data_IF_649333666209
#
_entry.id   IF_649333666209
#
_cell.length_a   1.000
_cell.length_b   1.000
_cell.length_c   1.000
_cell.angle_alpha   90.00
_cell.angle_beta   90.00
_cell.angle_gamma   90.00
#
_symmetry.space_group_name_H-M   'P 1'
#
loop_
_entity.id
_entity.type
_entity.pdbx_description
1 polymer ?
#
# COMPACT_ATOMS: atom_id res chain seq x y z
N UNK A 1 -18.40 6.67 -22.13
CA UNK A 1 -17.96 5.59 -22.92
C UNK A 1 -17.42 6.38 -24.02
N UNK A 2 -16.12 5.99 -24.28
CA UNK A 2 -15.44 6.23 -25.32
C UNK A 2 -16.02 5.53 -26.30
N UNK A 3 -16.45 6.59 -27.62
CA UNK A 3 -17.08 5.64 -28.49
C UNK A 3 -15.74 4.80 -29.26
N UNK A 4 -15.93 3.98 -29.87
CA UNK A 4 -15.44 3.21 -31.25
C UNK A 4 -14.43 4.22 -31.97
N UNK A 5 -15.44 5.64 -32.43
CA UNK A 5 -14.82 5.94 -33.40
C UNK A 5 -14.17 7.04 -32.35
N UNK A 6 -13.96 7.34 -31.38
CA UNK A 6 -12.95 8.36 -30.79
C UNK A 6 -11.24 7.21 -30.46
N UNK A 7 -11.61 6.07 -30.61
CA UNK A 7 -10.20 5.40 -30.44
C UNK A 7 -9.99 5.33 -32.17
N UNK A 8 -10.73 5.49 -33.16
CA UNK A 8 -10.04 5.31 -34.68
C UNK A 8 -9.43 6.85 -35.25
N UNK A 9 -9.43 7.96 -34.04
CA UNK A 9 -8.62 9.07 -34.93
C UNK A 9 -7.01 9.16 -34.88
N UNK A 10 -6.52 9.63 -35.91
CA UNK A 10 -5.67 9.01 -36.73
C UNK A 10 -4.05 9.41 -35.73
N UNK A 11 -4.30 10.28 -35.18
CA UNK A 11 -3.27 10.58 -34.07
C UNK A 11 -2.96 9.22 -33.21
N UNK A 12 -4.27 8.84 -32.44
CA UNK A 12 -4.40 7.85 -31.61
C UNK A 12 -3.97 6.64 -31.92
N UNK A 13 -4.20 6.16 -33.24
CA UNK A 13 -3.96 5.02 -33.87
C UNK A 13 -2.19 4.91 -33.85
N UNK A 14 -1.82 6.18 -34.35
CA UNK A 14 -0.52 6.34 -34.53
C UNK A 14 0.30 6.08 -33.38
N UNK A 15 0.01 6.55 -32.00
CA UNK A 15 0.35 6.88 -31.14
C UNK A 15 0.11 5.02 -30.34
N UNK A 16 -0.40 4.28 -30.53
CA UNK A 16 -0.76 2.68 -30.33
C UNK A 16 0.26 2.08 -30.79
N UNK A 17 0.24 2.60 -32.70
CA UNK A 17 1.14 1.87 -33.36
C UNK A 17 2.54 1.87 -33.31
N UNK A 18 3.30 3.39 -32.65
CA UNK A 18 4.17 3.49 -32.09
C UNK A 18 4.74 2.95 -31.09
N UNK A 19 3.62 2.89 -29.70
CA UNK A 19 4.12 2.05 -28.43
C UNK A 19 4.15 0.90 -28.64
N UNK A 20 3.18 0.06 -29.55
CA UNK A 20 3.42 -1.40 -29.69
C UNK A 20 4.77 -1.44 -30.48
N UNK A 21 4.74 -0.84 -31.31
CA UNK A 21 6.09 -1.57 -32.30
C UNK A 21 7.49 -1.14 -31.31
N UNK A 22 7.28 -0.17 -30.52
CA UNK A 22 8.49 0.25 -28.91
C UNK A 22 8.30 -1.10 -28.61
N UNK A 23 7.40 -1.49 -27.97
CA UNK A 23 7.40 -3.08 -27.15
C UNK A 23 7.51 -4.16 -27.92
N UNK A 24 7.40 -4.25 -28.94
CA UNK A 24 8.04 -5.63 -29.63
C UNK A 24 9.47 -5.76 -29.98
N UNK A 25 9.53 -4.05 -30.68
CA UNK A 25 11.31 -4.23 -30.81
C UNK A 25 12.03 -4.15 -29.16
N UNK A 26 11.42 -3.76 -28.18
CA UNK A 26 12.25 -4.25 -26.83
C UNK A 26 11.96 -5.38 -26.46
N UNK A 27 11.23 -6.26 -26.88
CA UNK A 27 10.74 -7.38 -26.69
C UNK A 27 11.86 -8.55 -27.30
N UNK A 28 12.18 -8.36 -28.65
CA UNK A 28 12.53 -8.89 -29.68
C UNK A 28 14.39 -8.30 -29.64
N UNK A 29 14.88 -7.37 -29.58
CA UNK A 29 16.17 -6.65 -29.68
C UNK A 29 17.27 -6.72 -28.73
N UNK A 30 16.52 -6.60 -27.17
CA UNK A 30 16.94 -6.58 -25.76
C UNK A 30 17.03 -8.15 -25.32
N UNK A 31 18.36 -7.86 -24.30
CA UNK A 31 18.71 -9.52 -23.72
C UNK A 31 17.85 -10.18 -22.72
N UNK A 32 17.79 -11.21 -23.23
CA UNK A 32 16.45 -11.81 -22.57
C UNK A 32 17.12 -13.19 -21.76
N UNK A 33 18.09 -13.41 -22.37
CA UNK A 33 18.78 -15.12 -22.06
C UNK A 33 18.95 -14.98 -19.98
N UNK A 34 18.94 -13.95 -19.36
CA UNK A 34 18.92 -14.25 -18.10
C UNK A 34 17.60 -14.90 -17.27
N UNK A 35 16.36 -14.73 -18.16
CA UNK A 35 15.06 -14.88 -17.72
C UNK A 35 15.01 -16.52 -17.03
N UNK A 36 15.15 -17.26 -17.16
CA UNK A 36 15.08 -18.99 -16.60
C UNK A 36 16.01 -19.00 -15.66
N UNK A 37 17.56 -18.63 -15.45
CA UNK A 37 18.42 -18.28 -14.03
C UNK A 37 17.82 -17.34 -13.19
N UNK A 38 16.94 -16.42 -13.53
CA UNK A 38 16.32 -15.88 -12.71
C UNK A 38 14.79 -15.99 -11.94
N UNK A 39 14.09 -16.85 -12.63
CA UNK A 39 12.22 -16.75 -12.59
C UNK A 39 12.12 -17.65 -11.66
N UNK A 40 12.58 -18.12 -10.67
CA UNK A 40 12.60 -18.62 -9.34
C UNK A 40 12.57 -17.74 -8.19
N UNK A 41 13.52 -16.66 -8.35
CA UNK A 41 13.90 -15.55 -7.33
C UNK A 41 12.70 -14.71 -7.81
N UNK A 42 12.67 -14.28 -9.03
CA UNK A 42 11.65 -13.52 -9.61
C UNK A 42 9.92 -13.81 -8.80
N UNK A 43 9.79 -15.19 -8.62
CA UNK A 43 8.29 -15.62 -7.97
C UNK A 43 8.00 -15.10 -6.86
N UNK A 44 9.67 -16.06 -6.19
CA UNK A 44 9.52 -15.26 -4.23
C UNK A 44 9.41 -13.76 -4.48
N UNK A 45 10.39 -13.18 -5.00
CA UNK A 45 10.39 -11.49 -4.89
C UNK A 45 8.66 -10.60 -5.11
N UNK A 46 8.17 -11.40 -6.13
CA UNK A 46 6.45 -11.25 -6.19
C UNK A 46 5.62 -11.42 -4.93
N UNK A 47 5.84 -12.71 -5.18
CA UNK A 47 5.43 -13.44 -3.76
C UNK A 47 5.97 -12.26 -2.41
N UNK A 48 7.04 -12.18 -2.67
CA UNK A 48 7.12 -10.97 -1.68
C UNK A 48 6.68 -9.74 -1.11
N UNK A 49 6.55 -8.89 -2.64
CA UNK A 49 6.18 -7.91 -2.81
C UNK A 49 4.28 -8.10 -2.76
N UNK A 50 4.06 -8.99 -2.89
CA UNK A 50 2.55 -9.23 -2.51
C UNK A 50 1.62 -9.08 -1.79
N UNK A 51 2.59 -9.89 -0.55
CA UNK A 51 2.43 -10.31 0.82
C UNK A 51 2.39 -9.55 1.39
N UNK A 52 4.08 -8.22 0.99
CA UNK A 52 3.92 -7.21 1.67
C UNK A 52 3.31 -6.53 2.39
N UNK A 53 2.71 -6.02 0.56
CA UNK A 53 1.68 -5.04 0.68
C UNK A 53 0.60 -5.43 1.31
N UNK A 54 0.10 -6.64 0.84
CA UNK A 54 -1.48 -7.19 1.67
C UNK A 54 -1.37 -6.56 3.24
N UNK A 55 -0.57 -7.35 3.45
CA UNK A 55 -0.37 -7.30 5.32
C UNK A 55 -0.30 -5.96 5.61
N UNK A 56 0.37 -5.19 4.93
CA UNK A 56 0.68 -3.63 5.50
C UNK A 56 -0.59 -2.72 4.79
N UNK A 57 -1.42 -3.40 3.91
CA UNK A 57 -2.30 -2.46 3.79
C UNK A 57 -3.51 -2.81 4.67
N UNK A 58 -3.78 -4.33 5.44
CA UNK A 58 -4.77 -4.88 6.37
C UNK A 58 -4.11 -4.01 7.54
N UNK A 59 -3.78 -4.16 8.00
CA UNK A 59 -2.86 -3.21 9.33
C UNK A 59 -3.00 -2.37 9.41
N UNK A 60 -3.01 -1.49 8.21
CA UNK A 60 -2.47 -0.23 8.14
C UNK A 60 -3.81 0.05 8.11
N UNK A 61 -5.07 -0.22 7.55
CA UNK A 61 -6.28 -0.04 7.34
C UNK A 61 -7.02 0.04 8.74
N UNK A 62 -6.75 -1.21 9.48
CA UNK A 62 -7.19 -1.33 10.45
C UNK A 62 -6.85 -0.32 11.96
N UNK A 63 -5.77 0.23 11.57
CA UNK A 63 -4.99 1.47 12.95
C UNK A 63 -5.51 2.23 12.21
N UNK A 64 -5.63 2.77 11.01
CA UNK A 64 -6.40 3.93 10.86
C UNK A 64 -7.89 4.30 10.63
N UNK A 65 -8.91 3.20 10.81
CA UNK A 65 -10.22 3.05 11.04
C UNK A 65 -10.14 4.21 12.96
N UNK A 66 -9.61 3.50 13.94
CA UNK A 66 -9.83 4.53 15.18
C UNK A 66 -9.26 5.30 15.15
N UNK A 67 -8.17 5.83 14.25
CA UNK A 67 -7.27 6.59 14.53
C UNK A 67 -8.16 7.54 13.60
N UNK A 68 -8.61 7.88 12.62
CA UNK A 68 -9.75 8.47 12.11
C UNK A 68 -11.13 8.94 12.70
N UNK A 69 -11.51 7.79 13.63
CA UNK A 69 -12.50 7.99 14.50
C UNK A 69 -11.80 9.41 15.12
N UNK A 70 -11.13 8.60 16.16
CA UNK A 70 -10.53 9.80 17.30
C UNK A 70 -10.09 10.74 16.96
N UNK A 71 -9.56 11.18 15.79
CA UNK A 71 -9.68 13.17 15.33
C UNK A 71 -10.83 13.50 14.94
N UNK A 72 -11.71 12.88 14.39
CA UNK A 72 -13.04 13.41 13.87
C UNK A 72 -14.07 13.80 15.19
N UNK A 73 -14.22 13.04 16.44
CA UNK A 73 -15.03 12.90 17.02
C UNK A 73 -14.53 12.64 18.55
N UNK A 74 -13.08 12.06 18.62
CA UNK A 74 -12.46 11.57 19.85
C UNK A 74 -12.22 13.44 20.76
N UNK A 75 -12.31 12.90 22.27
CA UNK A 75 -12.02 13.80 23.46
C UNK A 75 -10.58 14.37 22.71
N UNK A 76 -10.31 15.50 23.32
CA UNK A 76 -8.98 15.97 23.11
C UNK A 76 -7.86 14.95 23.32
N UNK A 77 -7.55 14.23 24.51
CA UNK A 77 -6.84 13.35 24.95
C UNK A 77 -7.04 12.12 23.93
N UNK A 78 -7.48 11.66 23.36
CA UNK A 78 -7.33 10.72 21.75
C UNK A 78 -7.34 11.56 20.74
N UNK A 79 -7.69 12.65 20.51
CA UNK A 79 -7.59 13.60 19.40
C UNK A 79 -6.37 13.80 18.99
N UNK A 80 -6.11 14.17 19.89
CA UNK A 80 -4.73 15.26 19.62
C UNK A 80 -3.48 14.21 19.42
N UNK A 81 -3.16 13.29 20.48
CA UNK A 81 -2.31 11.71 19.82
C UNK A 81 -2.26 11.51 18.55
N UNK A 82 -3.82 10.83 17.67
CA UNK A 82 -3.96 10.67 17.13
C UNK A 82 -3.33 11.74 15.68
N UNK A 83 -4.17 12.98 15.95
CA UNK A 83 -3.29 13.92 14.65
C UNK A 83 -1.94 13.96 14.93
N UNK A 84 -1.44 14.16 15.88
CA UNK A 84 0.23 13.97 16.21
C UNK A 84 0.99 13.19 15.18
N UNK A 85 0.36 12.01 15.42
CA UNK A 85 0.91 10.51 14.48
C UNK A 85 0.46 10.91 13.11
N UNK A 86 -0.78 11.18 12.68
CA UNK A 86 -0.92 11.12 11.39
C UNK A 86 -0.05 12.48 10.56
N UNK A 87 0.20 13.42 11.72
CA UNK A 87 0.59 14.71 11.33
C UNK A 87 2.63 14.42 10.86
N UNK A 88 3.18 13.56 12.19
CA UNK A 88 4.46 13.27 11.56
C UNK A 88 4.45 11.82 10.40
N UNK A 89 3.74 11.11 10.78
CA UNK A 89 3.94 10.23 9.62
C UNK A 89 3.94 10.59 7.86
N UNK A 90 2.64 11.66 7.93
CA UNK A 90 2.58 12.42 6.85
C UNK A 90 3.92 12.81 6.38
N UNK A 91 4.12 14.18 7.49
CA UNK A 91 5.47 15.00 7.02
C UNK A 91 6.89 14.25 7.17
N UNK A 92 6.83 12.90 7.48
CA UNK A 92 8.07 12.11 7.41
C UNK A 92 8.30 11.25 6.22
N UNK A 93 9.31 11.00 5.40
CA UNK A 93 9.65 9.98 4.37
C UNK A 93 9.75 8.99 4.72
N UNK A 94 8.63 7.96 4.17
CA UNK A 94 8.45 6.90 4.18
C UNK A 94 10.14 5.96 4.12
N UNK A 95 10.87 6.16 3.29
CA UNK A 95 12.21 5.43 3.99
C UNK A 95 13.19 5.69 4.77
N UNK A 96 13.28 7.32 5.47
CA UNK A 96 13.27 7.71 6.95
C UNK A 96 12.66 6.70 7.76
N UNK A 97 11.64 6.39 7.92
CA UNK A 97 10.71 5.66 8.53
C UNK A 97 11.24 4.19 8.75
N UNK A 98 11.58 3.80 7.42
CA UNK A 98 12.35 2.25 7.64
C UNK A 98 13.44 2.28 8.18
N UNK A 99 14.35 3.58 7.64
CA UNK A 99 15.71 3.05 8.23
C UNK A 99 15.53 3.73 9.73
N UNK A 100 14.77 4.73 10.29
CA UNK A 100 14.70 4.38 11.87
C UNK A 100 14.61 3.53 12.32
N UNK A 101 13.46 2.99 11.95
CA UNK A 101 13.03 1.53 12.59
C UNK A 101 13.95 0.43 12.63
N UNK A 102 14.38 0.18 11.13
CA UNK A 102 15.80 -1.54 11.08
C UNK A 102 16.94 -0.96 11.48
N UNK A 103 17.34 0.11 11.06
CA UNK A 103 18.76 0.74 11.65
C UNK A 103 19.11 1.57 12.94
N UNK A 104 17.56 1.90 13.33
CA UNK A 104 17.87 2.71 14.86
C UNK A 104 16.95 0.95 15.43
N UNK A 105 15.71 1.02 15.91
CA UNK A 105 15.71 -0.20 16.66
C UNK A 105 16.11 -1.21 16.14
N UNK A 106 16.55 -1.87 15.69
CA UNK A 106 17.00 -3.18 14.87
C UNK A 106 18.40 -3.03 15.75
N UNK A 107 19.27 -1.59 15.51
CA UNK A 107 20.44 -2.16 16.06
C UNK A 107 20.47 -1.58 17.82
N UNK A 108 19.23 -1.11 18.32
CA UNK A 108 19.14 -1.23 19.77
C UNK A 108 18.85 -2.59 20.45
N UNK A 109 17.91 -2.97 19.96
CA UNK A 109 17.56 -4.61 20.52
C UNK A 109 18.11 -5.57 20.73
N UNK A 110 19.33 -5.84 20.23
CA UNK A 110 20.43 -6.76 20.36
C UNK A 110 21.53 -6.20 21.97
N UNK A 111 21.37 -4.58 22.36
CA UNK A 111 21.95 -4.93 22.80
C UNK A 111 21.16 -4.30 24.84
N UNK A 112 20.24 -5.04 24.48
CA UNK A 112 19.30 -5.44 26.09
C UNK A 112 18.96 -6.88 25.99
N UNK A 113 19.64 -7.74 26.99
CA UNK A 113 19.91 -9.01 26.76
C UNK A 113 18.41 -9.52 27.02
N UNK A 114 17.31 -9.29 27.60
CA UNK A 114 16.18 -9.37 28.14
C UNK A 114 15.29 -9.22 26.07
N UNK A 115 15.72 -8.54 25.65
CA UNK A 115 15.07 -8.63 23.86
C UNK A 115 15.56 -9.76 23.40
N UNK A 116 17.70 -10.38 23.19
CA UNK A 116 17.91 -11.15 22.93
C UNK A 116 17.45 -12.45 23.51
N UNK A 117 17.31 -12.38 24.33
CA UNK A 117 16.80 -13.66 24.52
C UNK A 117 15.55 -14.41 25.10
N UNK A 118 14.66 -13.37 24.36
CA UNK A 118 13.03 -13.23 24.17
C UNK A 118 13.09 -14.52 23.07
N UNK A 119 11.57 -15.32 22.91
CA UNK A 119 10.80 -15.90 22.22
C UNK A 119 10.73 -14.51 20.75
N UNK A 120 10.94 -13.51 20.77
CA UNK A 120 10.70 -12.21 19.85
C UNK A 120 11.74 -12.22 19.22
N UNK A 121 13.53 -12.94 19.59
CA UNK A 121 14.55 -12.37 19.08
C UNK A 121 14.97 -13.22 17.64
N UNK A 122 13.91 -14.45 17.25
CA UNK A 122 14.04 -14.73 15.64
C UNK A 122 13.63 -13.99 14.79
N UNK A 123 12.52 -13.15 14.89
CA UNK A 123 11.98 -12.38 14.29
C UNK A 123 12.71 -10.61 14.03
N UNK A 124 12.85 -10.26 15.68
CA UNK A 124 13.36 -8.85 15.90
C UNK A 124 14.35 -9.08 15.31
N UNK A 125 15.12 -9.85 14.83
CA UNK A 125 17.10 -9.64 13.89
C UNK A 125 16.63 -9.91 12.47
N UNK A 126 15.22 -9.91 12.08
CA UNK A 126 15.03 -10.75 10.66
C UNK A 126 14.56 -8.68 10.29
N UNK A 127 15.03 -8.50 8.76
CA UNK A 127 14.34 -7.14 8.42
C UNK A 127 13.24 -6.92 8.07
N UNK A 128 12.27 -7.79 7.83
CA UNK A 128 11.19 -8.08 7.66
C UNK A 128 9.94 -7.43 8.39
N UNK A 129 9.96 -7.95 9.57
CA UNK A 129 8.93 -7.27 10.59
C UNK A 129 9.04 -5.57 10.58
N UNK A 130 10.29 -5.20 10.22
CA UNK A 130 10.68 -3.31 10.44
C UNK A 130 10.12 -3.07 9.13
N UNK A 131 10.16 -3.56 8.21
CA UNK A 131 9.59 -3.50 6.79
C UNK A 131 7.84 -2.84 7.03
N UNK A 132 7.19 -4.18 7.27
CA UNK A 132 5.81 -4.53 7.59
C UNK A 132 5.45 -3.41 8.66
N UNK A 133 5.91 -2.84 10.36
CA UNK A 133 5.81 -1.97 10.53
C UNK A 133 5.92 -0.60 10.10
N UNK A 134 6.58 -0.25 9.09
CA UNK A 134 6.85 1.03 8.85
C UNK A 134 6.12 1.10 7.68
N UNK A 135 5.87 0.26 6.58
CA UNK A 135 4.81 0.46 5.63
C UNK A 135 3.67 0.20 6.46
N UNK A 136 2.99 -0.29 7.61
CA UNK A 136 1.50 -0.06 8.12
C UNK A 136 1.53 0.93 9.02
N UNK A 137 2.35 1.62 9.61
CA UNK A 137 2.17 3.34 10.41
C UNK A 137 2.07 3.58 9.00
N UNK A 138 2.76 3.93 8.00
CA UNK A 138 3.06 4.78 6.75
C UNK A 138 1.37 5.22 6.88
N UNK A 139 1.18 3.58 6.16
CA UNK A 139 -0.14 3.50 5.53
C UNK A 139 -1.39 4.25 6.24
N UNK A 140 -1.43 3.67 7.56
CA UNK A 140 -2.21 4.53 8.81
C UNK A 140 -2.18 5.73 9.17
N UNK A 141 -1.28 6.25 9.13
CA UNK A 141 -1.02 7.85 9.20
C UNK A 141 -1.88 8.40 7.92
N UNK A 142 -1.45 8.38 6.52
CA UNK A 142 -2.18 8.69 5.96
C UNK A 142 -3.73 8.20 5.39
N UNK A 143 -4.19 6.69 6.08
CA UNK A 143 -5.28 6.65 5.64
C UNK A 143 -6.05 7.03 6.99
N UNK A 144 -5.74 7.23 8.05
CA UNK A 144 -5.74 7.92 9.30
C UNK A 144 -7.03 9.42 8.54
N UNK A 145 -6.17 10.13 8.06
CA UNK A 145 -7.09 11.17 7.66
C UNK A 145 -8.10 11.12 6.60
N UNK A 146 -8.11 10.35 5.70
CA UNK A 146 -9.18 9.49 4.51
C UNK A 146 -9.79 9.28 5.99
N UNK A 147 -10.41 8.46 6.59
CA UNK A 147 -10.91 7.98 7.24
C UNK A 147 -11.77 9.35 8.40
N UNK A 148 -10.63 9.75 8.53
CA UNK A 148 -10.87 10.87 9.93
C UNK A 148 -12.44 11.82 8.58
N UNK A 149 -11.74 12.37 7.53
CA UNK A 149 -12.77 12.69 6.51
C UNK A 149 -14.16 12.30 6.23
N UNK A 150 -14.08 10.85 6.35
CA UNK A 150 -15.21 10.03 5.76
C UNK A 150 -15.99 9.63 7.07
N UNK A 151 -15.56 9.81 8.34
CA UNK A 151 -16.21 9.69 10.10
C UNK A 151 -16.97 10.95 9.42
N UNK A 152 -16.13 12.26 9.44
CA UNK A 152 -16.89 13.87 9.78
C UNK A 152 -17.97 13.81 8.41
N UNK A 153 -17.75 13.07 7.21
CA UNK A 153 -18.93 13.29 5.83
C UNK A 153 -20.22 12.28 5.78
N UNK A 154 -20.37 11.57 7.55
CA UNK A 154 -21.83 11.35 7.70
C UNK A 154 -22.27 12.28 8.10
N UNK A 155 -24.08 12.28 7.69
CA UNK A 155 -25.03 13.36 7.74
C UNK A 155 -25.04 13.13 9.02
N UNK A 156 -24.79 14.63 10.01
CA UNK A 156 -25.51 14.58 11.17
C UNK A 156 -27.04 14.55 11.88
N UNK A 157 -27.45 14.98 10.96
CA UNK A 157 -29.23 14.81 10.99
C UNK A 157 -29.04 12.81 11.32
N UNK A 158 -28.59 11.79 10.58
CA UNK A 158 -28.87 10.50 10.97
C UNK A 158 -28.48 10.31 12.38
N UNK A 159 -27.44 10.84 12.21
CA UNK A 159 -26.74 10.02 14.09
C UNK A 159 -27.54 11.35 15.09
N UNK A 160 -28.24 12.02 14.38
CA UNK A 160 -29.14 13.30 15.33
C UNK A 160 -30.59 12.33 15.74
N UNK A 161 -30.94 11.83 14.48
CA UNK A 161 -32.17 10.75 14.55
C UNK A 161 -32.19 9.60 15.15
N UNK A 162 -31.60 8.77 15.52
CA UNK A 162 -30.34 7.55 15.84
C UNK A 162 -30.51 8.00 17.54
N UNK A 163 -29.91 9.18 17.90
CA UNK A 163 -30.08 9.61 19.29
C UNK A 163 -30.76 9.63 19.92
N UNK A 164 -32.36 10.49 19.01
CA UNK A 164 -33.35 10.88 19.74
C UNK A 164 -34.64 9.53 19.41
N UNK A 165 -34.40 8.32 18.71
CA UNK A 165 -34.68 6.95 19.27
C UNK A 165 -34.25 6.20 19.95
N UNK A 166 -32.80 6.20 21.16
CA UNK A 166 -32.51 5.90 22.22
C UNK A 166 -31.50 5.40 21.93
N UNK A 167 -31.00 5.41 20.63
CA UNK A 167 -29.77 4.13 20.45
C UNK A 167 -28.60 4.85 21.51
N UNK A 168 -28.04 3.36 21.75
CA UNK A 168 -26.75 4.08 22.32
C UNK A 168 -25.46 4.17 21.47
N UNK A 169 -24.70 5.01 22.09
CA UNK A 169 -23.31 5.62 21.01
C UNK A 169 -22.46 4.47 20.13
N UNK A 170 -22.83 2.92 21.36
CA UNK A 170 -21.74 1.94 20.32
C UNK A 170 -22.94 1.66 19.60
N UNK A 171 -23.86 1.34 19.89
CA UNK A 171 -25.20 0.70 18.75
C UNK A 171 -24.70 1.38 17.24
N UNK A 172 -25.23 2.63 17.43
CA UNK A 172 -24.71 4.15 16.71
C UNK A 172 -23.76 3.66 16.03
N UNK A 173 -22.45 3.91 16.56
CA UNK A 173 -20.75 3.34 15.77
C UNK A 173 -21.19 2.44 14.70
N UNK A 174 -21.77 1.21 15.59
CA UNK A 174 -21.12 0.00 14.76
C UNK A 174 -22.29 -0.24 13.92
N UNK A 175 -23.73 0.57 14.16
CA UNK A 175 -24.43 0.13 12.91
C UNK A 175 -24.61 1.04 11.84
N UNK A 176 -24.32 2.32 12.20
CA UNK A 176 -24.75 3.61 11.39
C UNK A 176 -23.38 4.50 10.50
N UNK A 177 -22.68 4.69 12.35
CA UNK A 177 -21.44 5.64 11.50
C UNK A 177 -20.44 4.53 10.84
N UNK A 178 -19.83 3.68 11.38
CA UNK A 178 -18.74 3.02 10.64
C UNK A 178 -19.21 2.11 9.67
N UNK A 179 -20.08 1.57 9.59
CA UNK A 179 -20.63 1.38 7.96
C UNK A 179 -20.45 2.00 6.39
N UNK A 180 -20.90 3.09 7.21
CA UNK A 180 -21.08 4.70 6.52
C UNK A 180 -19.79 5.11 6.12
N UNK A 181 -18.95 5.18 7.01
CA UNK A 181 -17.55 5.95 6.43
C UNK A 181 -16.87 4.75 5.69
N UNK A 182 -16.80 3.49 5.71
CA UNK A 182 -16.39 2.31 5.15
C UNK A 182 -16.30 2.74 3.74
N UNK A 183 -17.76 2.71 3.86
CA UNK A 183 -18.51 3.33 2.38
C UNK A 183 -17.91 4.30 1.57
N UNK A 184 -18.08 5.24 2.44
CA UNK A 184 -16.98 6.57 1.99
C UNK A 184 -16.00 6.44 1.37
N UNK A 185 -14.91 5.82 1.88
CA UNK A 185 -13.67 5.37 1.73
C UNK A 185 -13.61 4.32 0.67
N UNK A 186 -14.29 3.75 0.42
CA UNK A 186 -14.20 2.26 -0.38
C UNK A 186 -13.86 2.83 -1.63
N UNK A 187 -14.58 3.96 -2.64
CA UNK A 187 -13.76 4.34 -4.18
C UNK A 187 -12.29 4.46 -3.75
N UNK A 188 -11.82 4.81 -3.01
CA UNK A 188 -10.46 5.57 -2.72
C UNK A 188 -9.40 4.30 -2.68
N UNK A 189 -9.74 3.35 -1.69
CA UNK A 189 -9.22 2.13 -1.18
C UNK A 189 -8.09 1.09 -2.35
N UNK A 190 -8.84 1.48 -3.81
CA UNK A 190 -8.07 0.29 -4.56
C UNK A 190 -6.74 1.32 -4.93
N UNK A 191 -7.04 2.82 -5.14
CA UNK A 191 -5.92 3.69 -5.61
C UNK A 191 -4.57 3.88 -4.32
N UNK A 192 -4.94 4.12 -2.94
CA UNK A 192 -4.32 3.49 -2.28
C UNK A 192 -3.66 2.43 -1.59
N UNK A 193 -4.10 1.70 -2.31
CA UNK A 193 -3.46 -0.25 -2.44
C UNK A 193 -2.33 -0.06 -3.22
N UNK A 194 -2.87 0.61 -4.49
CA UNK A 194 -1.93 0.69 -5.44
C UNK A 194 -0.50 1.42 -5.17
N UNK A 195 -0.86 2.30 -4.16
CA UNK A 195 0.31 3.39 -3.68
C UNK A 195 0.89 2.51 -2.49
N UNK A 196 0.37 2.01 -2.11
CA UNK A 196 0.89 1.15 -0.99
C UNK A 196 1.97 0.29 -1.71
N UNK A 197 1.54 -0.54 -2.82
CA UNK A 197 2.20 -1.59 -3.90
C UNK A 197 3.73 -0.56 -4.28
N UNK A 198 3.18 0.52 -4.62
CA UNK A 198 4.29 1.04 -5.35
C UNK A 198 5.15 1.66 -4.14
N UNK A 199 5.32 1.43 -2.88
CA UNK A 199 5.97 1.90 -1.94
C UNK A 199 6.80 0.44 -1.32
N UNK A 200 6.41 -0.45 -1.78
CA UNK A 200 7.16 -1.92 -1.35
C UNK A 200 8.79 -2.02 -2.09
N UNK A 201 8.69 -1.21 -2.76
CA UNK A 201 10.27 -1.33 -3.44
C UNK A 201 11.65 -0.39 -2.33
N UNK A 202 11.04 0.25 -1.22
CA UNK A 202 11.48 0.87 -0.60
C UNK A 202 12.37 -0.13 0.45
N UNK A 203 11.61 -1.38 0.93
CA UNK A 203 11.93 -2.30 1.49
C UNK A 203 13.58 -3.03 1.16
N UNK A 204 13.75 -3.23 0.14
CA UNK A 204 15.08 -4.02 -0.31
C UNK A 204 16.27 -2.47 -0.30
N UNK A 205 16.12 -1.67 0.47
CA UNK A 205 16.87 -1.05 0.81
C UNK A 205 17.52 -1.48 2.53
N UNK A 206 16.73 -1.84 2.97
CA UNK A 206 16.88 -2.72 4.29
C UNK A 206 17.06 -4.49 4.22
N UNK A 207 17.73 -5.49 3.03
CA UNK A 207 18.02 -6.17 2.44
C UNK A 207 16.77 -7.55 2.26
N UNK A 208 15.18 -6.75 2.84
CA UNK A 208 14.19 -7.49 2.09
C UNK A 208 14.24 -7.45 0.53
N UNK A 209 14.53 -9.44 0.32
CA UNK A 209 14.36 -9.71 -1.11
C UNK A 209 12.76 -9.65 -1.90
N UNK A 210 12.49 -8.12 -2.64
CA UNK A 210 11.12 -8.05 -3.36
C UNK A 210 11.78 -8.15 -4.86
N UNK A 211 10.42 -7.62 -5.88
CA UNK A 211 10.62 -8.02 -7.06
C UNK A 211 11.64 -6.76 -7.53
N UNK A 212 11.52 -5.67 -6.59
CA UNK A 212 12.70 -4.76 -7.17
C UNK A 212 14.29 -5.23 -6.65
N UNK A 213 14.33 -5.84 -5.54
CA UNK A 213 15.74 -6.67 -5.12
C UNK A 213 16.41 -7.53 -6.29
N UNK A 214 14.99 -8.34 -6.63
CA UNK A 214 15.54 -9.26 -7.89
C UNK A 214 16.05 -8.63 -8.98
N UNK A 215 15.38 -7.51 -9.46
CA UNK A 215 15.59 -6.88 -10.79
C UNK A 215 17.23 -6.19 -10.40
N UNK A 216 17.43 -5.71 -9.16
CA UNK A 216 18.74 -4.92 -9.10
C UNK A 216 19.99 -5.86 -9.10
N UNK A 217 19.36 -7.29 -8.34
CA UNK A 217 19.92 -8.19 -8.32
C UNK A 217 20.39 -8.52 -9.77
N UNK A 218 19.21 -8.87 -10.73
CA UNK A 218 19.71 -9.27 -12.15
C UNK A 218 20.99 -8.55 -12.60
N UNK A 219 20.65 -6.68 -12.70
CA UNK A 219 21.62 -5.57 -13.32
C UNK A 219 22.90 -6.10 -12.65
N UNK A 220 23.34 -6.31 -11.23
CA UNK A 220 24.17 -6.33 -10.50
C UNK A 220 25.23 -7.57 -11.09
N UNK A 221 24.59 -8.85 -11.11
CA UNK A 221 25.21 -9.71 -12.27
C UNK A 221 25.16 -9.98 -13.37
N UNK A 222 24.64 -8.78 -14.37
CA UNK A 222 24.97 -9.44 -15.98
C UNK A 222 25.00 -8.18 -16.71
N UNK A 223 25.46 -6.68 -15.49
CA UNK A 223 25.47 -5.22 -16.06
C UNK A 223 24.31 -4.79 -17.38
N UNK A 224 23.35 -5.68 -17.55
CA UNK A 224 22.52 -5.53 -18.12
C UNK A 224 21.28 -4.24 -17.54
N UNK A 225 20.87 -2.94 -18.15
CA UNK A 225 20.09 -2.05 -16.97
C UNK A 225 18.95 -2.29 -17.48
N UNK A 226 18.08 -2.31 -18.61
CA UNK A 226 16.83 -1.60 -19.02
C UNK A 226 16.11 -3.11 -19.36
N UNK A 227 16.38 -3.96 -19.86
CA UNK A 227 15.64 -5.52 -19.45
C UNK A 227 14.68 -5.93 -18.26
N UNK A 228 15.87 -6.11 -17.14
CA UNK A 228 15.21 -6.11 -16.12
C UNK A 228 14.21 -4.52 -14.87
N UNK A 229 14.47 -3.82 -15.62
CA UNK A 229 13.50 -2.70 -15.09
C UNK A 229 12.28 -2.51 -16.24
N UNK A 230 12.17 -2.76 -17.04
CA UNK A 230 10.90 -2.80 -18.37
C UNK A 230 10.28 -4.13 -17.60
N UNK A 231 11.11 -5.08 -17.25
CA UNK A 231 10.38 -6.34 -16.90
C UNK A 231 9.58 -5.96 -15.19
N UNK A 232 10.32 -5.17 -14.66
CA UNK A 232 9.88 -4.87 -13.27
C UNK A 232 8.62 -3.98 -13.80
N UNK A 233 8.72 -3.35 -14.21
CA UNK A 233 7.53 -2.08 -14.71
C UNK A 233 6.04 -2.68 -15.23
N UNK A 234 6.25 -3.81 -16.03
CA UNK A 234 5.58 -4.63 -16.72
C UNK A 234 4.99 -5.64 -15.18
N UNK A 235 5.57 -6.43 -14.76
CA UNK A 235 4.88 -6.84 -13.23
C UNK A 235 4.43 -6.19 -12.34
N UNK A 236 4.98 -4.86 -11.60
CA UNK A 236 3.83 -3.68 -11.05
C UNK A 236 2.36 -3.20 -11.70
N UNK A 237 2.74 -3.33 -13.12
CA UNK A 237 1.57 -2.70 -13.87
C UNK A 237 0.58 -4.00 -14.13
N UNK A 238 0.82 -5.19 -14.08
CA UNK A 238 0.28 -6.40 -13.50
C UNK A 238 -0.47 -6.14 -12.63
N UNK A 239 0.15 -6.18 -11.53
CA UNK A 239 -0.11 -6.59 -9.96
C UNK A 239 -1.23 -5.47 -10.11
N UNK A 240 -0.93 -3.66 -10.43
CA UNK A 240 -2.14 -2.98 -9.78
C UNK A 240 -3.05 -2.85 -11.37
N UNK A 241 -3.08 -3.19 -11.77
CA UNK A 241 -4.22 -3.61 -12.71
C UNK A 241 -4.99 -4.77 -12.78
N UNK A 242 -4.41 -5.75 -11.71
CA UNK A 242 -5.14 -6.92 -11.18
C UNK A 242 -6.11 -6.65 -9.70
N UNK A 243 -5.27 -5.46 -8.67
CA UNK A 243 -5.88 -4.56 -7.82
C UNK A 243 -7.12 -3.82 -8.23
N UNK A 244 -6.87 -2.70 -9.61
CA UNK A 244 -7.82 -2.10 -9.93
C UNK A 244 -8.93 -3.14 -10.45
N UNK A 245 -8.86 -4.39 -10.62
CA UNK A 245 -9.56 -5.11 -11.14
C UNK A 245 -11.24 -5.75 -10.42
N UNK A 246 -10.10 -6.13 -8.83
CA UNK A 246 -10.57 -6.62 -7.77
C UNK A 246 -11.34 -5.79 -7.29
N UNK A 247 -10.86 -3.99 -7.20
CA UNK A 247 -11.80 -3.13 -6.42
C UNK A 247 -13.31 -2.76 -7.27
N UNK A 248 -12.97 -2.53 -8.49
CA UNK A 248 -14.00 -2.56 -9.52
C UNK A 248 -15.19 -3.56 -9.47
N UNK A 249 -14.51 -4.92 -9.31
CA UNK A 249 -15.87 -6.04 -8.84
C UNK A 249 -16.43 -5.98 -7.78
N UNK A 250 -15.67 -5.14 -6.60
CA UNK A 250 -15.94 -5.16 -5.39
C UNK A 250 -17.22 -4.34 -5.34
N UNK A 251 -16.51 -2.91 -5.85
CA UNK A 251 -17.42 -2.26 -5.62
C UNK A 251 -18.65 -2.08 -6.63
N UNK A 252 -18.97 -2.45 -7.61
CA UNK A 252 -20.08 -3.27 -8.50
C UNK A 252 -21.43 -4.15 -7.72
N UNK A 253 -20.74 -4.49 -6.44
CA UNK A 253 -21.81 -5.31 -5.34
C UNK A 253 -22.14 -4.43 -4.75
N UNK A 254 -21.76 -3.81 -4.36
CA UNK A 254 -22.90 -2.06 -3.08
C UNK A 254 -23.32 -1.63 -3.66
N UNK A 255 -24.54 -1.54 -2.74
CA UNK A 255 -25.99 -0.94 -3.69
C UNK A 255 -25.34 0.67 -3.51
N UNK A 256 -26.13 1.58 -4.37
CA UNK A 256 -25.90 3.15 -4.74
C UNK A 256 -26.62 3.67 -3.47
#
# INVERSE_FOLDING_TARGET
MTTLKSLMLPHRIVMMALFAALVLWCAVTLRWDWIPKYAPLAVEGIWTTIWIMAVTTVLGFLLAVPLGLAQAIGPWYLSIPARSFCTVIRGTPLLLQIWLLYYGLGSLFPQFPWIRSSELWPYLRQAWPYAVLALTLSYAGYEGEVMRGAFSGVAKGQLETAKSFGMRRFTMFRRIWLPQAIRNVLPTLGGETILQLKATPLVATITVIDIYAVSSRVRSDTFIVYEPLLLLAVVYMVIAGLITLAFKRFEAQLPR
#
